data_IF_510072216023
#
_entry.id   IF_510072216023
#
_cell.length_a   1.000
_cell.length_b   1.000
_cell.length_c   1.000
_cell.angle_alpha   90.00
_cell.angle_beta   90.00
_cell.angle_gamma   90.00
#
_symmetry.space_group_name_H-M   'P 1'
#
loop_
_entity.id
_entity.type
_entity.pdbx_description
1 polymer ?
#
# COMPACT_ATOMS: atom_id res chain seq x y z
N UNK A 1 4.95 18.89 4.77
CA UNK A 1 4.45 20.12 4.14
C UNK A 1 5.72 20.22 3.09
N UNK A 2 5.73 19.88 1.52
CA UNK A 2 6.43 20.07 0.23
C UNK A 2 6.64 21.53 0.45
N UNK A 3 8.14 21.62 0.73
CA UNK A 3 8.78 22.88 0.66
C UNK A 3 8.51 23.66 -0.72
N UNK A 4 8.15 24.62 -1.19
CA UNK A 4 7.74 25.61 -2.25
C UNK A 4 7.22 24.88 -3.30
N UNK A 5 5.66 25.19 -3.84
CA UNK A 5 5.32 24.34 -4.93
C UNK A 5 5.85 25.51 -6.03
N UNK A 6 7.02 26.24 -6.24
CA UNK A 6 8.21 26.57 -7.03
C UNK A 6 9.23 25.54 -7.29
N UNK A 7 9.66 24.61 -6.48
CA UNK A 7 10.52 23.39 -6.33
C UNK A 7 10.02 22.42 -7.76
N UNK A 8 8.73 22.24 -7.15
CA UNK A 8 8.22 20.98 -7.75
C UNK A 8 7.11 21.86 -9.47
N UNK A 9 7.38 22.78 -9.78
CA UNK A 9 6.38 23.24 -11.08
C UNK A 9 7.21 22.84 -12.53
N UNK A 10 8.35 22.04 -12.18
CA UNK A 10 9.01 21.16 -13.53
C UNK A 10 9.00 19.93 -13.30
N UNK A 11 8.04 19.69 -12.46
CA UNK A 11 8.33 18.36 -11.95
C UNK A 11 7.06 17.39 -11.73
N UNK A 12 6.23 18.96 -12.18
CA UNK A 12 4.65 18.13 -11.92
C UNK A 12 4.18 17.43 -13.19
N UNK A 13 4.83 16.73 -13.92
CA UNK A 13 4.49 16.48 -15.20
C UNK A 13 5.83 15.18 -15.51
N UNK A 14 6.16 14.27 -14.41
CA UNK A 14 6.65 13.29 -14.22
C UNK A 14 5.69 12.01 -14.79
N UNK A 15 6.09 11.45 -15.81
CA UNK A 15 4.74 10.33 -16.50
C UNK A 15 5.92 9.17 -15.60
N UNK A 16 4.98 8.27 -15.06
CA UNK A 16 5.38 7.21 -15.07
C UNK A 16 5.99 6.39 -13.39
N UNK A 17 7.31 6.52 -12.68
CA UNK A 17 7.82 6.61 -11.73
C UNK A 17 7.90 7.70 -10.93
N UNK A 18 7.51 8.07 -9.38
CA UNK A 18 7.48 8.94 -8.67
C UNK A 18 8.54 8.51 -7.27
N UNK A 19 9.66 8.05 -7.90
CA UNK A 19 10.70 7.32 -6.50
C UNK A 19 10.71 8.50 -4.99
N UNK A 20 10.35 8.35 -4.22
CA UNK A 20 10.47 9.18 -3.01
C UNK A 20 11.14 8.36 -1.95
N UNK A 21 11.99 7.45 -2.29
CA UNK A 21 12.15 6.66 -1.41
C UNK A 21 13.36 7.60 -0.14
N UNK A 22 13.41 6.76 1.00
CA UNK A 22 14.32 7.18 1.96
C UNK A 22 13.81 9.25 2.91
N UNK A 23 12.67 9.84 1.36
CA UNK A 23 12.92 11.03 2.02
C UNK A 23 12.12 11.24 3.33
N UNK A 24 12.43 12.37 4.22
CA UNK A 24 11.75 13.00 5.13
C UNK A 24 9.97 13.91 4.90
N UNK A 25 9.75 13.49 5.35
CA UNK A 25 8.46 14.16 5.07
C UNK A 25 8.02 14.78 6.64
N UNK A 26 8.15 16.10 6.31
CA UNK A 26 7.55 17.30 7.71
C UNK A 26 6.09 16.99 8.05
N UNK A 27 5.60 16.80 9.26
CA UNK A 27 4.21 17.08 9.25
C UNK A 27 3.90 18.53 10.50
N UNK A 28 3.42 19.32 9.65
CA UNK A 28 2.76 20.98 10.41
C UNK A 28 1.36 20.33 10.78
N UNK A 29 0.91 21.23 11.73
CA UNK A 29 -0.51 21.18 12.49
C UNK A 29 -1.40 20.92 11.10
N UNK A 30 -1.88 19.84 11.20
CA UNK A 30 -3.36 19.00 11.20
C UNK A 30 -4.53 19.73 10.05
N UNK A 31 -4.34 21.01 9.66
CA UNK A 31 -5.42 21.62 8.64
C UNK A 31 -5.19 21.47 7.60
N UNK A 32 -4.06 21.43 6.83
CA UNK A 32 -3.50 20.74 4.91
C UNK A 32 -3.09 19.75 5.15
N UNK A 33 -3.96 19.09 4.04
CA UNK A 33 -4.45 17.82 3.30
C UNK A 33 -2.66 18.08 2.68
N UNK A 34 -1.73 17.69 2.53
CA UNK A 34 -0.45 17.71 1.52
C UNK A 34 -0.37 16.58 1.21
N UNK A 35 -1.96 16.50 -0.06
CA UNK A 35 -1.66 15.38 -0.89
C UNK A 35 -0.51 15.09 -2.09
N UNK A 36 -0.38 13.98 -1.98
CA UNK A 36 1.38 13.93 -2.94
C UNK A 36 0.59 14.33 -4.55
N UNK A 37 -0.40 14.12 -5.03
CA UNK A 37 -1.12 14.15 -6.18
C UNK A 37 -1.36 15.55 -6.11
N UNK A 38 -1.46 16.36 -5.49
CA UNK A 38 -1.84 17.92 -5.88
C UNK A 38 -0.60 18.48 -6.53
N UNK A 39 0.36 17.69 -6.16
CA UNK A 39 1.91 18.22 -7.18
C UNK A 39 1.90 17.32 -7.73
N UNK A 40 2.10 15.98 -7.77
CA UNK A 40 2.30 15.21 -9.28
C UNK A 40 1.00 14.57 -9.89
N UNK A 41 0.77 14.75 -11.11
CA UNK A 41 -0.46 14.85 -11.27
C UNK A 41 -0.85 13.49 -12.23
N UNK A 42 0.67 13.33 -13.25
CA UNK A 42 0.57 12.12 -14.47
C UNK A 42 1.28 10.13 -13.74
N UNK A 43 1.57 10.28 -12.29
CA UNK A 43 2.44 9.31 -11.97
C UNK A 43 1.53 8.36 -12.08
N UNK A 44 1.80 6.88 -12.47
CA UNK A 44 1.39 5.77 -12.35
C UNK A 44 2.32 4.63 -11.96
N UNK A 45 3.29 4.74 -10.96
CA UNK A 45 4.04 4.72 -10.27
C UNK A 45 4.42 5.12 -8.87
N UNK A 46 4.38 4.86 -7.62
CA UNK A 46 4.70 5.84 -6.55
C UNK A 46 5.10 4.67 -5.54
N UNK A 47 6.90 4.94 -5.02
CA UNK A 47 7.71 4.25 -4.32
C UNK A 47 7.48 5.14 -3.15
N UNK A 48 7.03 4.72 -1.72
CA UNK A 48 7.24 5.51 -0.88
C UNK A 48 7.79 4.46 0.38
N UNK A 49 8.40 4.03 -0.18
CA UNK A 49 9.62 2.85 0.72
C UNK A 49 10.43 3.35 1.39
N UNK A 50 10.37 2.90 3.12
CA UNK A 50 11.42 3.60 3.51
C UNK A 50 11.23 5.48 4.10
N UNK A 51 10.26 5.79 3.79
CA UNK A 51 9.82 7.34 4.01
C UNK A 51 9.43 7.24 5.21
N UNK A 52 10.00 9.05 6.20
CA UNK A 52 10.08 9.17 7.51
C UNK A 52 9.44 10.34 7.12
N UNK A 53 8.73 10.61 8.88
CA UNK A 53 7.43 11.10 9.10
C UNK A 53 8.85 12.30 10.33
N UNK A 54 8.47 13.76 10.46
CA UNK A 54 8.60 14.32 11.78
C UNK A 54 7.82 15.42 11.74
N UNK A 55 7.63 15.38 13.27
CA UNK A 55 7.04 16.68 13.94
C UNK A 55 7.71 17.88 13.26
N UNK A 56 7.11 19.26 12.82
CA UNK A 56 7.28 20.09 12.98
C UNK A 56 8.29 20.44 14.36
N UNK A 57 7.65 20.98 15.05
CA UNK A 57 7.96 20.94 16.62
C UNK A 57 9.54 20.58 17.23
N UNK A 58 9.96 18.95 16.61
CA UNK A 58 10.41 17.97 16.89
C UNK A 58 11.40 17.30 15.37
N UNK A 59 12.68 18.19 15.13
CA UNK A 59 12.89 17.89 13.93
C UNK A 59 14.49 17.01 13.91
N UNK A 60 13.94 16.67 14.95
CA UNK A 60 15.68 15.61 15.60
C UNK A 60 15.10 14.30 15.60
N UNK A 61 13.98 14.20 16.03
CA UNK A 61 13.55 13.03 16.10
C UNK A 61 12.35 12.25 14.87
N UNK A 62 12.52 11.45 14.16
CA UNK A 62 11.72 10.41 13.27
C UNK A 62 10.11 9.90 14.60
N UNK A 63 9.23 10.05 13.67
CA UNK A 63 8.07 9.72 14.14
C UNK A 63 8.22 7.92 14.01
N UNK A 64 8.07 7.31 15.16
CA UNK A 64 8.42 5.84 15.79
C UNK A 64 6.79 4.89 15.53
N UNK A 65 6.11 5.86 16.10
CA UNK A 65 4.88 5.53 16.63
C UNK A 65 3.72 4.94 15.12
N UNK A 66 3.53 3.82 15.08
CA UNK A 66 2.92 3.03 13.92
C UNK A 66 1.20 3.54 13.37
N UNK A 67 0.76 4.50 14.70
CA UNK A 67 -0.69 4.80 14.04
C UNK A 67 -0.33 5.99 13.59
N UNK A 68 0.79 6.68 13.99
CA UNK A 68 1.13 8.26 13.60
C UNK A 68 1.29 8.26 12.30
N UNK A 69 2.27 7.32 11.74
CA UNK A 69 2.67 6.41 10.68
C UNK A 69 1.64 6.52 9.57
N UNK A 70 0.73 5.62 10.36
CA UNK A 70 -0.22 5.37 9.58
C UNK A 70 -1.53 6.50 8.83
N UNK A 71 -1.61 7.73 10.11
CA UNK A 71 -2.18 8.56 9.95
C UNK A 71 -1.58 9.68 8.99
N UNK A 72 -0.57 9.93 9.28
CA UNK A 72 0.34 10.55 7.90
C UNK A 72 0.71 10.40 6.40
N UNK A 73 0.69 9.00 6.31
CA UNK A 73 0.50 7.93 5.61
C UNK A 73 -0.87 8.33 4.78
N UNK A 74 -2.06 8.20 5.06
CA UNK A 74 -3.05 8.35 4.74
C UNK A 74 -3.38 9.48 4.30
N UNK A 75 -2.78 10.94 4.91
CA UNK A 75 -3.07 12.42 4.78
C UNK A 75 -2.18 12.15 3.63
N UNK A 76 -1.53 11.85 2.98
CA UNK A 76 -0.39 12.18 2.12
C UNK A 76 -0.66 11.52 1.06
N UNK A 77 -1.97 10.24 0.85
CA UNK A 77 -2.54 9.92 0.22
C UNK A 77 -3.68 10.13 -0.40
N UNK A 78 -4.72 10.76 0.68
CA UNK A 78 -5.98 11.52 0.81
C UNK A 78 -5.72 12.60 0.17
N UNK A 79 -6.24 12.83 -1.65
CA UNK A 79 -6.46 14.25 -1.19
C UNK A 79 -7.80 14.69 -1.28
N UNK A 80 -8.06 16.03 -0.67
CA UNK A 80 -9.51 16.71 -0.77
C UNK A 80 -10.39 17.01 -2.73
N UNK A 81 -9.50 16.42 -3.31
CA UNK A 81 -10.10 17.23 -4.48
C UNK A 81 -10.67 15.59 -5.13
N UNK A 82 -12.08 15.47 -5.25
CA UNK A 82 -12.82 14.41 -5.95
C UNK A 82 -12.13 14.43 -7.35
N UNK A 83 -11.37 15.34 -8.43
CA UNK A 83 -11.07 15.23 -9.35
C UNK A 83 -10.14 14.55 -9.87
N UNK A 84 -9.42 13.51 -8.85
CA UNK A 84 -7.96 12.91 -9.16
C UNK A 84 -8.34 11.91 -10.38
N UNK A 85 -9.68 11.76 -10.96
CA UNK A 85 -10.30 11.30 -12.37
C UNK A 85 -10.84 12.34 -13.19
N UNK A 86 -10.30 13.15 -13.03
CA UNK A 86 -10.22 13.80 -14.73
C UNK A 86 -9.53 13.77 -15.60
N UNK A 87 -8.43 13.28 -15.94
CA UNK A 87 -7.71 13.10 -16.69
C UNK A 87 -6.73 11.37 -16.78
N UNK A 88 -7.37 10.47 -16.53
CA UNK A 88 -7.37 9.33 -17.21
C UNK A 88 -6.16 8.32 -16.63
N UNK A 89 -5.27 9.21 -15.73
CA UNK A 89 -4.46 8.23 -15.30
C UNK A 89 -4.21 8.24 -13.80
N UNK A 90 -4.39 6.51 -13.23
CA UNK A 90 -4.31 6.24 -12.30
C UNK A 90 -3.29 5.79 -11.70
N UNK A 91 -2.79 5.77 -10.41
CA UNK A 91 -1.59 4.49 -9.92
C UNK A 91 -1.97 3.29 -9.89
N UNK A 92 -0.89 2.66 -10.77
CA UNK A 92 -1.26 1.11 -11.10
C UNK A 92 -0.17 0.31 -9.96
N UNK A 93 0.92 1.39 -9.92
CA UNK A 93 2.45 0.57 -8.28
C UNK A 93 2.09 1.31 -7.30
N UNK A 94 1.90 0.55 -5.99
CA UNK A 94 2.33 1.42 -4.86
C UNK A 94 3.14 0.62 -3.92
N UNK A 95 4.17 1.06 -3.91
CA UNK A 95 5.13 0.21 -3.17
C UNK A 95 5.38 1.11 -1.27
N UNK A 96 5.18 0.59 -0.67
CA UNK A 96 4.95 1.14 1.07
C UNK A 96 5.83 0.07 2.00
N UNK A 97 7.44 -0.27 1.27
CA UNK A 97 7.84 -1.31 2.33
C UNK A 97 8.57 -0.34 3.17
N UNK A 98 9.09 -1.30 4.47
CA UNK A 98 9.67 -0.85 5.53
C UNK A 98 9.28 0.41 6.30
N UNK A 99 7.74 0.55 6.66
CA UNK A 99 7.01 1.63 7.08
C UNK A 99 6.80 1.49 8.25
N UNK A 100 7.25 0.39 9.20
CA UNK A 100 6.43 -0.02 10.72
C UNK A 100 5.01 -0.20 10.10
N UNK A 101 4.41 -0.28 9.41
CA UNK A 101 2.86 -0.42 9.49
C UNK A 101 2.36 -1.97 9.76
N UNK A 102 1.36 -1.36 10.61
CA UNK A 102 0.84 -2.64 11.21
C UNK A 102 -0.65 -2.90 10.75
N UNK A 103 -1.03 -1.76 9.72
CA UNK A 103 -2.19 -2.23 8.88
C UNK A 103 -1.97 -0.96 7.70
N UNK A 104 -3.15 -1.30 6.95
CA UNK A 104 -3.20 -0.34 5.18
C UNK A 104 -3.57 0.47 5.54
N UNK A 105 -2.89 1.94 5.09
CA UNK A 105 -3.94 3.26 5.28
C UNK A 105 -5.54 3.14 4.80
N UNK A 106 -6.42 3.85 5.79
CA UNK A 106 -7.96 3.90 5.35
C UNK A 106 -8.37 4.16 3.62
N UNK A 107 -9.44 3.15 3.46
CA UNK A 107 -9.82 3.69 2.06
C UNK A 107 -8.79 3.64 0.90
N UNK A 108 -7.44 2.90 0.91
CA UNK A 108 -6.69 2.98 0.41
C UNK A 108 -7.06 2.35 -1.28
N UNK A 109 -8.13 0.96 -1.63
CA UNK A 109 -8.45 0.74 -2.40
C UNK A 109 -9.88 1.69 -2.86
N UNK A 110 -10.54 2.69 -2.09
CA UNK A 110 -11.36 3.60 -2.87
C UNK A 110 -10.26 4.78 -3.44
N UNK A 111 -9.40 5.05 -3.04
CA UNK A 111 -8.43 5.99 -3.11
C UNK A 111 -7.73 5.88 -4.51
N UNK A 112 -7.15 4.52 -4.89
CA UNK A 112 -6.43 3.85 -5.78
C UNK A 112 -7.23 2.62 -6.54
N UNK A 113 -8.59 3.07 -7.09
CA UNK A 113 -9.07 1.59 -7.13
C UNK A 113 -9.09 0.74 -8.38
N UNK A 114 -8.01 1.10 -8.83
CA UNK A 114 -6.82 0.58 -10.21
C UNK A 114 -5.75 0.03 -10.13
N UNK A 115 -5.25 0.14 -8.41
CA UNK A 115 -4.02 -0.50 -8.17
C UNK A 115 -3.87 -1.93 -8.86
N UNK A 116 -2.66 -2.05 -9.35
CA UNK A 116 -2.00 -3.88 -9.66
C UNK A 116 -0.95 -4.22 -9.08
N UNK A 117 -0.36 -3.06 -9.09
CA UNK A 117 0.61 -3.80 -7.75
C UNK A 117 0.23 -3.30 -6.77
N UNK A 118 0.61 -4.21 -5.03
CA UNK A 118 0.98 -3.07 -4.03
C UNK A 118 1.68 -4.01 -3.41
N UNK A 119 2.89 -3.58 -2.87
CA UNK A 119 4.07 -4.11 -1.97
C UNK A 119 4.17 -3.50 -0.79
N UNK A 120 4.36 -4.21 0.42
CA UNK A 120 4.13 -3.61 1.73
C UNK A 120 5.21 -4.70 2.25
N UNK A 121 6.22 -5.20 1.72
CA UNK A 121 7.51 -6.09 2.21
C UNK A 121 8.09 -5.34 3.38
N UNK A 122 8.34 -6.14 4.25
CA UNK A 122 9.10 -5.48 5.52
C UNK A 122 8.58 -4.79 6.43
N UNK A 123 6.65 -4.73 6.70
CA UNK A 123 6.26 -4.11 7.56
C UNK A 123 6.22 -4.80 9.02
N UNK A 124 5.13 -4.40 9.73
CA UNK A 124 4.40 -5.07 11.10
C UNK A 124 3.33 -5.72 11.11
N UNK A 125 2.57 -5.93 9.71
CA UNK A 125 1.62 -6.37 9.20
C UNK A 125 1.32 -7.78 9.76
N UNK A 126 0.11 -8.02 10.70
CA UNK A 126 -0.06 -9.33 10.96
C UNK A 126 -1.62 -10.08 10.27
N UNK A 127 -2.31 -9.13 9.59
CA UNK A 127 -3.65 -9.18 9.30
C UNK A 127 -4.07 -8.47 8.05
N UNK A 128 -3.92 -9.03 6.97
CA UNK A 128 -4.51 -7.56 5.75
C UNK A 128 -5.71 -8.56 5.01
N UNK A 129 -6.99 -8.11 4.63
CA UNK A 129 -8.06 -7.95 4.19
C UNK A 129 -7.67 -7.29 2.59
N UNK A 130 -7.09 -8.49 1.51
CA UNK A 130 -7.27 -7.65 0.23
C UNK A 130 -8.29 -8.28 -0.75
N UNK A 131 -9.78 -8.20 -0.23
CA UNK A 131 -10.99 -8.75 -1.35
C UNK A 131 -11.41 -7.12 -1.89
N UNK A 132 -10.82 -5.80 -1.38
CA UNK A 132 -11.05 -4.90 -1.37
C UNK A 132 -10.55 -4.15 -2.73
N UNK A 133 -9.39 -5.01 -2.89
CA UNK A 133 -8.69 -4.00 -4.24
C UNK A 133 -9.16 -5.29 -5.60
N UNK A 134 -10.08 -4.77 -6.53
CA UNK A 134 -10.84 -5.43 -6.97
C UNK A 134 -9.49 -5.90 -8.71
N UNK A 135 -8.63 -4.80 -9.15
CA UNK A 135 -7.56 -4.82 -10.15
C UNK A 135 -6.20 -5.21 -9.46
N UNK A 136 -6.14 -5.84 -8.43
CA UNK A 136 -5.15 -6.15 -8.09
C UNK A 136 -4.40 -6.85 -8.71
N UNK A 137 -3.30 -7.53 -9.11
CA UNK A 137 -2.86 -8.93 -9.78
C UNK A 137 -1.24 -9.18 -9.11
N UNK A 138 -0.71 -7.93 -8.45
CA UNK A 138 0.48 -8.47 -7.72
C UNK A 138 0.42 -8.34 -6.46
N UNK A 139 0.60 -8.75 -5.68
CA UNK A 139 0.62 -8.67 -3.93
C UNK A 139 1.78 -8.74 -3.13
N UNK A 140 2.67 -8.22 -2.78
CA UNK A 140 3.66 -8.76 -1.74
C UNK A 140 3.57 -8.15 -0.47
N UNK A 141 3.57 -9.58 0.63
CA UNK A 141 3.83 -8.78 1.87
C UNK A 141 4.43 -9.57 2.91
N UNK A 142 6.02 -9.94 1.48
CA UNK A 142 6.96 -10.81 2.33
C UNK A 142 7.53 -9.75 3.78
N UNK A 143 8.06 -10.94 4.42
CA UNK A 143 9.09 -10.10 5.54
C UNK A 143 8.07 -9.24 6.46
N UNK A 144 6.39 -9.99 6.80
CA UNK A 144 5.61 -9.22 7.42
C UNK A 144 5.25 -10.78 9.18
N UNK A 145 4.98 -10.47 10.18
CA UNK A 145 4.76 -10.88 11.37
C UNK A 145 3.49 -11.45 11.31
N UNK A 146 2.77 -11.89 9.68
CA UNK A 146 1.38 -12.07 9.50
C UNK A 146 1.17 -13.69 9.82
N UNK A 147 -0.08 -13.77 10.46
CA UNK A 147 -0.43 -14.95 11.05
C UNK A 147 -1.30 -16.04 9.67
N UNK A 148 -0.96 -17.04 9.32
CA UNK A 148 -1.32 -17.71 8.20
C UNK A 148 -2.55 -18.49 8.93
N UNK A 149 -2.85 -17.90 9.45
CA UNK A 149 -4.80 -18.53 10.55
C UNK A 149 -5.85 -17.68 9.64
N UNK A 150 -5.54 -16.91 8.76
CA UNK A 150 -6.64 -16.39 7.78
C UNK A 150 -6.82 -17.27 7.04
N UNK A 151 -8.02 -17.94 6.84
CA UNK A 151 -9.17 -18.46 6.12
C UNK A 151 -9.16 -17.65 4.76
N UNK A 152 -8.65 -17.66 3.83
CA UNK A 152 -8.55 -17.24 2.06
C UNK A 152 -10.26 -17.15 1.94
N UNK A 153 -10.87 -16.19 2.96
CA UNK A 153 -12.34 -15.72 2.50
C UNK A 153 -12.58 -15.87 1.39
N UNK A 154 -13.32 -16.68 0.68
CA UNK A 154 -13.78 -16.95 -0.44
C UNK A 154 -12.96 -15.93 -1.51
N UNK A 155 -12.24 -16.19 -2.55
CA UNK A 155 -11.81 -15.06 -3.10
C UNK A 155 -12.56 -14.71 -4.28
N UNK A 156 -13.15 -13.31 -4.34
CA UNK A 156 -14.62 -13.32 -4.99
C UNK A 156 -13.51 -13.01 -6.43
N UNK A 157 -13.81 -14.17 -6.91
CA UNK A 157 -13.44 -13.91 -8.84
C UNK A 157 -12.15 -13.41 -9.38
N UNK A 158 -11.18 -12.35 -8.61
CA UNK A 158 -10.30 -11.84 -8.82
C UNK A 158 -9.19 -12.94 -8.09
N UNK A 159 -8.12 -13.64 -9.77
CA UNK A 159 -7.36 -14.16 -9.32
C UNK A 159 -6.15 -13.15 -9.59
N UNK A 160 -5.27 -13.35 -8.53
CA UNK A 160 -3.91 -12.64 -8.74
C UNK A 160 -3.01 -13.22 -9.53
N UNK A 161 -2.40 -12.01 -10.32
CA UNK A 161 -1.50 -13.05 -11.37
C UNK A 161 -0.22 -13.49 -10.32
N UNK A 162 -0.19 -12.68 -9.62
CA UNK A 162 0.96 -13.54 -8.29
C UNK A 162 1.20 -12.68 -7.06
N UNK A 163 0.99 -14.01 -6.03
CA UNK A 163 1.17 -13.34 -4.85
C UNK A 163 2.47 -13.99 -4.00
N UNK A 164 2.98 -13.20 -3.30
CA UNK A 164 4.19 -13.16 -2.25
C UNK A 164 4.54 -12.98 -0.91
N UNK A 165 4.34 -13.90 -0.54
CA UNK A 165 3.96 -14.21 1.31
C UNK A 165 4.82 -15.13 2.48
N UNK A 166 5.79 -14.60 2.58
CA UNK A 166 6.84 -14.69 3.38
C UNK A 166 6.89 -14.11 5.16
N UNK A 167 6.61 -14.93 6.01
CA UNK A 167 6.29 -14.73 7.30
C UNK A 167 7.40 -14.52 8.60
N UNK A 168 7.82 -13.28 9.15
CA UNK A 168 9.17 -13.28 9.81
C UNK A 168 9.08 -14.17 11.10
N UNK A 169 7.39 -14.78 11.31
CA UNK A 169 7.01 -14.89 12.88
C UNK A 169 7.02 -16.79 12.60
N UNK A 170 6.95 -17.55 11.19
CA UNK A 170 6.71 -18.60 11.01
C UNK A 170 7.74 -18.83 10.10
N UNK A 171 8.35 -20.15 9.69
CA UNK A 171 8.75 -20.86 8.41
C UNK A 171 8.20 -20.85 6.91
N UNK A 172 6.62 -20.65 7.81
CA UNK A 172 5.93 -20.75 6.45
C UNK A 172 5.72 -19.42 5.38
N UNK A 173 6.06 -20.11 4.15
CA UNK A 173 6.50 -19.05 2.76
C UNK A 173 5.01 -19.75 1.95
N UNK A 174 3.93 -18.82 1.79
CA UNK A 174 3.15 -18.91 0.85
C UNK A 174 3.88 -17.77 -0.92
N UNK A 175 3.97 -18.73 -1.95
CA UNK A 175 3.93 -18.12 -3.13
C UNK A 175 2.84 -18.37 -4.37
N UNK A 176 2.32 -17.69 -4.45
CA UNK A 176 1.21 -18.77 -4.99
C UNK A 176 0.98 -17.68 -6.99
N UNK A 177 1.10 -18.44 -7.91
CA UNK A 177 0.76 -17.89 -9.13
C UNK A 177 -0.74 -18.18 -8.93
N UNK A 178 -1.69 -17.80 -10.16
CA UNK A 178 -2.70 -18.07 -10.48
C UNK A 178 -2.89 -19.45 -10.79
N UNK A 179 -2.22 -20.32 -11.03
CA UNK A 179 -2.54 -21.64 -10.95
C UNK A 179 -2.42 -22.45 -9.56
N UNK A 180 -2.01 -21.98 -8.78
CA UNK A 180 -1.59 -22.57 -7.18
C UNK A 180 -2.80 -22.01 -6.73
N UNK A 181 -3.15 -21.18 -6.60
CA UNK A 181 -4.46 -20.21 -5.95
C UNK A 181 -5.20 -21.00 -6.44
N UNK A 182 -6.05 -21.69 -7.79
CA UNK A 182 -7.09 -22.11 -8.00
C UNK A 182 -6.47 -23.72 -7.25
N UNK A 183 -5.64 -24.41 -7.43
CA UNK A 183 -5.44 -25.59 -6.86
C UNK A 183 -5.22 -25.68 -5.65
N UNK A 184 -5.27 -24.97 -4.05
CA UNK A 184 -5.32 -24.18 -3.27
C UNK A 184 -6.97 -24.12 -2.76
N UNK A 185 -7.56 -23.48 -3.41
CA UNK A 185 -9.28 -23.28 -3.11
C UNK A 185 -9.92 -24.86 -3.24
N UNK A 186 -9.47 -25.39 -4.24
CA UNK A 186 -10.00 -26.91 -4.73
C UNK A 186 -9.56 -27.74 -3.75
N UNK A 187 -8.60 -28.11 -2.81
CA UNK A 187 -8.46 -28.59 -2.11
C UNK A 187 -8.98 -28.54 -0.84
N UNK A 188 -9.17 -27.07 -0.07
CA UNK A 188 -9.74 -26.85 1.01
C UNK A 188 -11.70 -27.03 0.48
N UNK A 189 -11.84 -26.63 -0.42
CA UNK A 189 -13.32 -27.03 -0.72
C UNK A 189 -13.81 -28.68 -0.64
N UNK A 190 -12.56 -29.42 -0.77
CA UNK A 190 -13.08 -30.95 -1.15
C UNK A 190 -12.71 -31.48 0.54
N UNK A 191 -11.61 -30.84 1.22
CA UNK A 191 -11.68 -31.17 2.43
C UNK A 191 -13.26 -30.71 3.16
N UNK A 192 -13.52 -29.51 3.19
CA UNK A 192 -14.76 -29.00 3.45
C UNK A 192 -15.88 -30.38 3.17
N UNK A 193 -16.10 -30.54 2.04
CA UNK A 193 -16.94 -31.85 1.48
C UNK A 193 -16.95 -33.26 2.24
N UNK A 194 -15.57 -33.18 2.61
CA UNK A 194 -15.07 -34.63 3.28
C UNK A 194 -16.04 -34.45 4.45
N UNK A 195 -15.94 -33.47 5.33
CA UNK A 195 -16.88 -33.24 6.54
C UNK A 195 -18.03 -33.05 6.56
N UNK A 196 -18.90 -33.28 5.66
CA UNK A 196 -20.55 -33.62 5.59
C UNK A 196 -21.20 -34.75 5.64
#
# INVERSE_FOLDING_TARGET
MFPNEKIFSGVKYIDGLLDLQMSTFQMGDENRTNCIFDVFRFITELDLSKIRFRLKTDLENDVDNNDMILNYLTRLLKCRSTKITHNGQQLLVLRLQQLNLIELPINLNKTFPQLHTLDLSYNQIREIDIEYFINLKTFIIDYNPIDFNINFREPNKNYYDSISMISTTTTTTKNMNKKDQYSFIEDQLEKLLQLT
#
